data_IF_590239174346
#
_entry.id   IF_590239174346
#
_cell.length_a   1.000
_cell.length_b   1.000
_cell.length_c   1.000
_cell.angle_alpha   90.00
_cell.angle_beta   90.00
_cell.angle_gamma   90.00
#
_symmetry.space_group_name_H-M   'P 1'
#
loop_
_entity.id
_entity.type
_entity.pdbx_description
1 polymer ?
#
# COMPACT_ATOMS: atom_id res chain seq x y z
N UNK A 1 -7.40 16.76 7.35
CA UNK A 1 -6.22 16.25 7.81
C UNK A 1 -5.75 16.37 6.26
N UNK A 2 -4.86 16.93 5.78
CA UNK A 2 -4.06 17.10 4.36
C UNK A 2 -3.08 15.56 4.22
N UNK A 3 -3.63 14.41 3.59
CA UNK A 3 -2.90 13.44 3.24
C UNK A 3 -1.93 13.67 2.84
N UNK A 4 -0.37 12.86 2.87
CA UNK A 4 0.98 12.96 1.79
C UNK A 4 0.71 12.73 0.61
N UNK A 5 0.27 13.52 -0.69
CA UNK A 5 -0.01 12.66 -2.02
C UNK A 5 0.80 12.14 -3.10
N UNK A 6 2.40 12.02 -1.92
CA UNK A 6 3.25 10.82 -2.62
C UNK A 6 3.15 9.54 -1.62
N UNK A 7 3.16 9.48 -0.63
CA UNK A 7 2.52 8.29 0.20
C UNK A 7 1.52 7.73 -0.44
N UNK A 8 0.26 8.42 -0.50
CA UNK A 8 -1.06 8.02 -1.32
C UNK A 8 -0.63 7.42 -2.28
N UNK A 9 0.04 7.94 -3.45
CA UNK A 9 0.28 7.77 -4.71
C UNK A 9 1.36 5.89 -4.48
N UNK A 10 2.50 6.76 -3.84
CA UNK A 10 2.85 4.56 -3.85
C UNK A 10 1.89 3.83 -3.16
N UNK A 11 1.05 4.31 -2.25
CA UNK A 11 0.08 3.09 -2.07
C UNK A 11 -0.82 2.49 -3.18
N UNK A 12 -1.31 3.57 -3.98
CA UNK A 12 -1.89 2.84 -5.16
C UNK A 12 -1.11 1.83 -6.44
N UNK A 13 -0.08 2.81 -6.45
CA UNK A 13 1.25 1.50 -7.39
C UNK A 13 1.11 0.24 -6.77
N UNK A 14 1.90 0.21 -5.56
CA UNK A 14 1.83 -0.94 -5.14
C UNK A 14 0.60 -1.88 -4.88
N UNK A 15 -0.70 -1.40 -5.03
CA UNK A 15 -1.86 -1.91 -5.16
C UNK A 15 -1.50 -2.67 -6.91
N UNK A 16 -1.45 -1.51 -7.38
CA UNK A 16 -1.32 -2.09 -8.73
C UNK A 16 -0.63 -3.32 -9.52
N UNK A 17 0.66 -2.99 -8.73
CA UNK A 17 1.82 -4.36 -8.60
C UNK A 17 1.14 -5.24 -8.58
N UNK A 18 0.51 -5.92 -7.10
CA UNK A 18 0.20 -6.97 -6.32
C UNK A 18 -1.20 -7.16 -7.45
N UNK A 19 -2.25 -6.72 -8.30
CA UNK A 19 -2.96 -7.25 -8.96
C UNK A 19 -2.62 -7.22 -10.48
N UNK A 20 -1.24 -6.63 -10.74
CA UNK A 20 -1.03 -6.32 -12.58
C UNK A 20 -1.84 -6.10 -12.89
N UNK A 21 -2.62 -4.87 -12.45
CA UNK A 21 -3.49 -4.29 -13.45
C UNK A 21 -3.65 -3.03 -12.63
N UNK A 22 -3.53 -1.43 -14.09
CA UNK A 22 -3.80 -0.39 -13.91
C UNK A 22 -5.22 -0.05 -12.69
N UNK A 23 -5.11 0.91 -11.90
CA UNK A 23 -5.69 1.30 -10.88
C UNK A 23 -7.31 1.98 -11.56
N UNK A 24 -7.66 2.36 -13.17
CA UNK A 24 -8.60 2.47 -13.47
C UNK A 24 -9.11 1.45 -13.28
N UNK A 25 -8.31 0.30 -14.21
CA UNK A 25 -9.42 -1.24 -14.59
C UNK A 25 -9.99 -1.75 -13.26
N UNK A 26 -8.73 -1.78 -12.22
CA UNK A 26 -9.45 -2.67 -10.51
C UNK A 26 -10.81 -1.64 -10.34
N UNK A 27 -10.50 -0.63 -10.09
CA UNK A 27 -11.91 0.32 -9.81
C UNK A 27 -13.42 -0.01 -10.93
N UNK A 28 -12.83 -0.01 -12.44
CA UNK A 28 -13.83 -0.38 -13.19
C UNK A 28 -14.58 -1.79 -12.93
N UNK A 29 -14.08 -3.01 -12.45
CA UNK A 29 -14.03 -3.94 -11.98
C UNK A 29 -14.89 -4.32 -10.91
N UNK A 30 -14.41 -3.43 -9.60
CA UNK A 30 -14.92 -3.68 -8.02
C UNK A 30 -16.18 -2.63 -8.12
N UNK A 31 -17.13 -2.62 -9.29
CA UNK A 31 -19.04 -1.71 -9.62
C UNK A 31 -19.59 -2.18 -8.43
N UNK A 32 -19.78 -1.74 -7.43
CA UNK A 32 -20.58 -2.00 -6.29
C UNK A 32 -21.95 -2.10 -7.15
N UNK A 33 -22.83 -2.79 -6.42
CA UNK A 33 -24.22 -2.62 -6.81
C UNK A 33 -24.73 -1.35 -6.15
N UNK A 34 -25.76 -0.63 -7.12
CA UNK A 34 -26.35 0.62 -7.45
C UNK A 34 -26.49 1.28 -6.45
N UNK A 35 -26.69 0.52 -5.31
CA UNK A 35 -26.85 0.83 -3.49
C UNK A 35 -25.70 1.73 -2.72
N UNK A 36 -24.64 1.15 -3.30
CA UNK A 36 -23.03 2.13 -2.62
C UNK A 36 -22.40 2.73 -2.75
N UNK A 37 -23.28 4.21 -2.89
CA UNK A 37 -22.77 5.40 -3.38
C UNK A 37 -22.18 6.33 -2.96
N UNK A 38 -21.79 5.37 -1.65
CA UNK A 38 -20.78 6.42 -0.68
C UNK A 38 -19.43 5.35 -0.75
N UNK A 39 -19.12 4.43 -1.34
CA UNK A 39 -17.82 3.86 -0.89
C UNK A 39 -16.37 4.90 -1.49
N UNK A 40 -15.68 4.95 -0.16
CA UNK A 40 -14.36 5.63 -0.04
C UNK A 40 -13.72 4.85 -0.89
N UNK A 41 -12.66 6.05 -1.18
CA UNK A 41 -11.24 5.35 -1.85
C UNK A 41 -10.83 4.35 -0.74
N UNK A 42 -10.95 4.24 0.84
CA UNK A 42 -10.52 3.60 1.70
C UNK A 42 -10.98 2.10 1.64
N UNK A 43 -12.25 2.02 1.38
CA UNK A 43 -12.93 1.03 1.42
C UNK A 43 -12.95 0.23 0.29
N UNK A 44 -12.16 0.68 -1.15
CA UNK A 44 -11.58 0.06 -2.15
C UNK A 44 -10.57 -0.29 -1.35
N UNK A 45 -9.35 0.27 -1.09
CA UNK A 45 -8.31 -0.11 -0.43
C UNK A 45 -8.43 -1.12 0.39
N UNK A 46 -9.35 -1.35 1.53
CA UNK A 46 -9.29 -2.31 2.08
C UNK A 46 -9.84 -3.85 1.08
N UNK A 47 -10.55 -3.13 0.45
CA UNK A 47 -11.34 -4.79 -0.60
C UNK A 47 -10.19 -5.27 -1.07
N UNK A 48 -9.44 -4.39 -2.09
CA UNK A 48 -8.33 -4.70 -2.98
C UNK A 48 -7.18 -5.20 -1.67
N UNK A 49 -6.69 -5.13 -0.81
CA UNK A 49 -5.93 -5.81 0.23
C UNK A 49 -6.12 -7.52 0.41
N UNK A 50 -7.83 -7.63 0.76
CA UNK A 50 -7.95 -8.87 1.39
C UNK A 50 -7.05 -9.66 0.99
N UNK A 51 -7.07 -9.70 -0.77
CA UNK A 51 -6.25 -11.29 -1.35
C UNK A 51 -4.69 -10.81 -1.06
N UNK A 52 -3.98 -10.01 -1.09
CA UNK A 52 -2.69 -8.94 -0.82
C UNK A 52 -1.86 -10.26 0.03
N UNK A 53 -2.22 -10.77 1.48
CA UNK A 53 -1.74 -11.55 2.27
C UNK A 53 -1.09 -12.48 1.96
N UNK A 54 -2.47 -13.53 1.09
CA UNK A 54 -1.96 -14.98 0.81
C UNK A 54 -0.60 -14.59 -0.35
N UNK A 55 -0.64 -13.60 -1.39
CA UNK A 55 0.15 -13.50 -2.08
C UNK A 55 1.48 -13.23 -2.25
N UNK A 56 2.03 -11.90 -1.66
CA UNK A 56 2.90 -10.88 -0.79
C UNK A 56 3.62 -11.11 0.39
N UNK A 57 2.25 -11.78 1.16
CA UNK A 57 2.78 -11.74 2.43
C UNK A 57 1.81 -10.75 3.74
N UNK A 58 1.87 -10.93 5.01
CA UNK A 58 1.88 -9.76 5.93
C UNK A 58 1.79 -8.66 5.61
N UNK A 59 3.20 -8.48 5.39
CA UNK A 59 3.80 -6.96 5.35
C UNK A 59 3.84 -6.06 4.36
N UNK A 60 3.66 -6.85 3.03
CA UNK A 60 3.60 -6.20 1.99
C UNK A 60 1.67 -5.00 2.07
N UNK A 61 1.11 -6.31 3.17
CA UNK A 61 -0.33 -5.62 3.19
C UNK A 61 -0.16 -4.49 3.96
N UNK A 62 0.60 -4.08 4.90
CA UNK A 62 0.76 -3.79 6.24
C UNK A 62 1.10 -2.24 5.81
N UNK A 63 2.72 -2.32 4.05
CA UNK A 63 2.77 -1.17 3.74
C UNK A 63 1.85 -0.47 3.04
N UNK A 64 1.10 -1.13 2.15
CA UNK A 64 -0.05 -0.69 1.36
C UNK A 64 -0.82 0.40 2.30
N UNK A 65 -1.38 -0.36 3.89
CA UNK A 65 -2.02 0.58 4.68
C UNK A 65 -1.25 1.64 5.20
N UNK A 66 -0.38 1.92 4.64
CA UNK A 66 -0.10 2.69 6.44
C UNK A 66 0.31 3.54 4.98
N UNK A 67 1.15 3.94 3.79
CA UNK A 67 1.34 4.63 2.52
C UNK A 67 -0.20 4.74 2.27
N UNK A 68 -1.58 4.21 2.14
CA UNK A 68 -2.81 4.65 1.80
C UNK A 68 -3.50 5.64 2.91
N UNK A 69 -3.29 5.35 4.05
CA UNK A 69 -3.71 6.25 5.11
C UNK A 69 -2.82 7.34 5.70
N UNK A 70 -1.59 7.16 4.66
CA UNK A 70 -0.53 8.34 5.26
C UNK A 70 -0.14 8.18 6.91
N UNK A 71 -0.47 6.92 7.54
CA UNK A 71 -0.10 7.07 8.98
C UNK A 71 0.69 5.94 9.12
N UNK A 72 1.82 6.37 9.78
CA UNK A 72 3.55 5.75 10.45
C UNK A 72 2.91 6.14 11.76
N UNK A 73 2.13 6.40 12.67
CA UNK A 73 2.36 6.77 14.24
C UNK A 73 2.76 8.10 14.80
N UNK A 74 3.63 8.86 13.41
CA UNK A 74 3.80 10.27 13.92
C UNK A 74 3.34 11.38 14.69
N UNK A 75 1.72 11.08 13.91
CA UNK A 75 0.82 12.52 14.39
C UNK A 75 0.85 13.58 12.79
N UNK A 76 1.94 13.41 12.10
CA UNK A 76 2.60 14.50 11.01
C UNK A 76 2.17 13.31 9.53
N UNK A 77 2.09 14.76 8.87
CA UNK A 77 1.54 14.51 7.59
C UNK A 77 2.89 14.93 6.15
N UNK A 78 3.49 15.53 6.71
CA UNK A 78 4.84 16.20 5.62
C UNK A 78 5.32 15.60 5.97
N UNK A 79 6.69 14.94 4.51
CA UNK A 79 7.44 14.13 4.16
C UNK A 79 8.73 14.90 4.41
N UNK A 80 8.15 16.60 4.71
CA UNK A 80 9.42 17.31 5.02
C UNK A 80 10.04 17.10 6.79
N UNK A 81 9.02 16.90 7.24
CA UNK A 81 9.45 16.37 8.60
C UNK A 81 10.35 15.18 9.30
N UNK A 82 11.40 15.37 9.48
CA UNK A 82 12.47 14.07 9.99
C UNK A 82 11.95 13.41 10.43
N UNK A 83 10.68 13.03 11.84
CA UNK A 83 10.44 11.80 11.95
C UNK A 83 9.60 11.21 11.53
N UNK A 84 8.84 11.70 10.23
CA UNK A 84 7.89 10.99 9.61
C UNK A 84 8.82 10.55 8.35
N UNK A 85 9.38 11.24 7.77
CA UNK A 85 10.48 10.34 6.73
C UNK A 85 11.71 9.27 7.60
N UNK A 86 11.43 9.45 8.71
CA UNK A 86 12.46 8.21 9.54
C UNK A 86 11.44 7.09 10.09
N UNK A 87 10.22 7.20 9.78
CA UNK A 87 8.90 6.60 10.04
C UNK A 87 8.93 5.48 8.95
N UNK A 88 8.90 6.66 7.69
CA UNK A 88 8.86 6.26 6.38
C UNK A 88 9.45 5.25 5.77
N UNK A 89 10.81 5.82 6.19
CA UNK A 89 12.34 4.88 5.71
C UNK A 89 11.82 3.55 6.35
N UNK A 90 11.75 3.16 7.75
CA UNK A 90 11.71 2.20 8.69
C UNK A 90 10.38 0.92 8.20
N UNK A 91 9.87 1.88 7.80
CA UNK A 91 8.18 0.99 7.93
C UNK A 91 7.72 0.61 6.70
N UNK A 92 8.70 1.58 5.61
CA UNK A 92 7.93 0.87 4.18
C UNK A 92 9.67 0.56 3.40
N UNK A 93 10.48 1.39 3.33
CA UNK A 93 11.68 1.52 2.29
C UNK A 93 12.34 -0.34 3.07
N UNK A 94 13.00 0.09 4.11
CA UNK A 94 13.57 -1.25 4.79
C UNK A 94 13.35 -2.82 4.47
N UNK A 95 11.18 -2.16 4.64
CA UNK A 95 10.81 -3.63 4.70
C UNK A 95 10.79 -4.40 3.37
N UNK A 96 10.57 -3.39 2.59
CA UNK A 96 10.48 -3.69 0.86
C UNK A 96 11.66 -4.29 0.61
N UNK A 97 12.79 -3.85 0.97
CA UNK A 97 14.35 -4.11 0.68
C UNK A 97 14.70 -5.35 1.43
N UNK A 98 13.96 -5.77 2.64
CA UNK A 98 13.78 -6.94 3.16
C UNK A 98 13.45 -8.14 2.56
N UNK A 99 12.03 -7.64 2.26
CA UNK A 99 11.46 -8.80 1.46
C UNK A 99 11.91 -8.80 -0.15
N UNK A 100 12.51 -8.21 -0.64
CA UNK A 100 13.39 -8.54 -1.74
C UNK A 100 14.80 -9.27 -1.39
N UNK A 101 15.19 -8.98 -0.19
CA UNK A 101 16.26 -10.02 0.04
C UNK A 101 16.08 -11.50 0.10
N UNK A 102 15.39 -11.35 0.84
CA UNK A 102 14.23 -12.83 1.29
C UNK A 102 14.30 -13.53 -0.06
N UNK A 103 13.25 -13.24 -1.13
CA UNK A 103 13.15 -12.90 -2.51
C UNK A 103 14.06 -13.99 -3.03
N UNK A 104 15.24 -13.00 -3.11
CA UNK A 104 16.44 -13.42 -3.95
C UNK A 104 16.73 -14.78 -3.08
N UNK A 105 17.29 -14.85 -1.40
CA UNK A 105 17.99 -15.81 -0.92
C UNK A 105 16.59 -17.07 -1.10
N UNK A 106 15.72 -17.15 -1.27
CA UNK A 106 14.97 -18.55 -1.60
C UNK A 106 14.84 -18.94 -3.27
N UNK A 107 15.34 -18.21 -3.94
CA UNK A 107 15.80 -18.52 -5.54
C UNK A 107 16.76 -18.68 -6.00
N UNK A 108 18.03 -18.40 -5.11
CA UNK A 108 19.47 -18.66 -5.19
C UNK A 108 19.99 -19.66 -5.60
N UNK A 109 19.05 -20.60 -5.59
CA UNK A 109 19.33 -22.21 -5.79
C UNK A 109 18.08 -23.11 -6.77
N UNK A 110 17.57 -22.38 -8.04
CA UNK A 110 16.77 -22.41 -8.96
C UNK A 110 17.21 -21.87 -10.16
#
# INVERSE_FOLDING_TARGET
>A
MIRNPYTFTLGIILIELAHQKPWKLLKDEDRPDEDDAFVTKFDLVDRFTVGMTTLYGINYKKIVRKCINCDFGEGEYDLRNPRLRMAFYRDVVCVLEKMEQDWVELHKER
#
